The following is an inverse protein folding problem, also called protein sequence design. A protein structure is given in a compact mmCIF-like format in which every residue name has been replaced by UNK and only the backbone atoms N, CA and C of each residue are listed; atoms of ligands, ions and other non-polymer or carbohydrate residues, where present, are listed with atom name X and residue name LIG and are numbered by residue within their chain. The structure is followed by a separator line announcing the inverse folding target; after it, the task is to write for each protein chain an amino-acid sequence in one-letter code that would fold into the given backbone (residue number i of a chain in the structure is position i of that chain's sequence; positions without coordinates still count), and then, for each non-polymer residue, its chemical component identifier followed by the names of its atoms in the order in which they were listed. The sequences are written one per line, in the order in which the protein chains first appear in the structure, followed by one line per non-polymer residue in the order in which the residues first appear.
data_IF_125818134112
#
_entry.id   IF_125818134112
#
_cell.length_a   1.000
_cell.length_b   1.000
_cell.length_c   1.000
_cell.angle_alpha   90.00
_cell.angle_beta   90.00
_cell.angle_gamma   90.00
#
_symmetry.space_group_name_H-M   'P 1'
#
loop_
_entity.id
_entity.type
_entity.pdbx_description
1 polymer ?
#
# COMPACT_ATOMS: atom_id res chain seq x y z
N UNK A 1 6.67 12.40 19.23
CA UNK A 1 6.83 11.17 19.60
C UNK A 1 5.55 10.76 20.08
N UNK A 2 4.83 11.03 21.05
CA UNK A 2 3.21 10.44 21.36
C UNK A 2 2.78 10.31 20.07
N UNK A 3 2.47 11.16 19.15
CA UNK A 3 1.58 11.05 18.42
C UNK A 3 1.64 10.73 17.24
N UNK A 4 3.52 10.88 16.98
CA UNK A 4 4.31 10.27 15.98
C UNK A 4 3.46 8.94 15.98
N UNK A 5 3.78 8.21 16.86
CA UNK A 5 3.25 6.83 17.69
C UNK A 5 1.54 6.49 17.06
N UNK A 6 0.99 7.27 17.75
CA UNK A 6 -0.50 7.22 17.25
C UNK A 6 -1.00 7.49 16.02
N UNK A 7 -0.20 8.72 15.39
CA UNK A 7 -0.66 8.72 13.55
C UNK A 7 0.28 7.52 12.57
N UNK A 8 1.11 6.74 13.21
CA UNK A 8 1.47 6.02 12.50
C UNK A 8 0.85 4.51 12.30
N UNK A 9 0.42 4.27 14.08
CA UNK A 9 -0.33 3.11 14.22
C UNK A 9 -1.83 2.98 13.24
N UNK A 10 -2.48 4.30 13.70
CA UNK A 10 -3.44 4.56 13.01
C UNK A 10 -3.56 4.06 11.53
N UNK A 11 -2.32 5.14 10.53
CA UNK A 11 -2.93 4.97 9.30
C UNK A 11 -2.12 3.35 8.73
N UNK A 12 -1.35 2.75 9.35
CA UNK A 12 -1.16 1.21 9.36
C UNK A 12 -2.23 0.44 9.30
N UNK A 13 -3.06 0.97 10.11
CA UNK A 13 -4.24 0.21 11.01
C UNK A 13 -5.25 0.35 9.68
N UNK A 14 -5.51 1.10 8.91
CA UNK A 14 -6.46 1.80 8.26
C UNK A 14 -6.21 0.82 7.19
N UNK A 15 -4.93 1.19 6.49
CA UNK A 15 -3.99 0.41 5.47
C UNK A 15 -4.28 -0.74 5.39
N UNK A 16 -4.17 -1.72 6.82
CA UNK A 16 -4.45 -2.97 7.32
C UNK A 16 -5.74 -3.44 6.87
N UNK A 17 -6.65 -2.77 7.18
CA UNK A 17 -8.27 -3.02 6.98
C UNK A 17 -8.60 -3.28 5.72
N UNK A 18 -7.74 -1.77 4.95
CA UNK A 18 -8.70 -1.63 3.50
C UNK A 18 -7.79 -2.81 2.65
N UNK A 19 -6.77 -3.16 3.03
CA UNK A 19 -5.98 -4.40 2.17
C UNK A 19 -6.97 -5.53 2.40
N UNK A 20 -7.12 -6.28 3.69
CA UNK A 20 -7.88 -7.35 4.17
C UNK A 20 -9.48 -7.38 4.17
N UNK A 21 -9.85 -6.26 3.15
CA UNK A 21 -11.16 -6.42 2.77
C UNK A 21 -11.35 -6.23 1.42
N UNK A 22 -10.26 -5.90 0.67
CA UNK A 22 -10.10 -5.81 -0.69
C UNK A 22 -9.58 -7.60 -1.08
N UNK A 23 -8.95 -8.30 -0.47
CA UNK A 23 -8.24 -9.34 -0.26
C UNK A 23 -9.84 -10.38 -0.14
N UNK A 24 -10.69 -9.65 1.14
CA UNK A 24 -11.90 -10.48 1.16
C UNK A 24 -13.20 -10.60 0.44
N UNK A 25 -13.10 -9.47 -0.32
CA UNK A 25 -14.41 -9.19 -1.71
C UNK A 25 -13.54 -10.13 -2.90
N UNK A 26 -12.00 -9.69 -2.99
CA UNK A 26 -11.46 -11.00 -4.16
C UNK A 26 -11.86 -12.06 -4.15
N UNK A 27 -11.45 -13.00 -2.74
CA UNK A 27 -12.51 -14.11 -2.42
C UNK A 27 -13.56 -15.05 -2.42
N UNK A 28 -14.27 -13.77 -2.45
CA UNK A 28 -16.06 -14.10 -2.42
C UNK A 28 -16.48 -13.89 -3.98
N UNK A 29 -15.30 -12.39 -4.88
CA UNK A 29 -15.94 -12.13 -6.23
C UNK A 29 -15.54 -13.13 -7.51
N UNK A 30 -14.12 -13.77 -7.08
CA UNK A 30 -12.97 -14.44 -8.28
C UNK A 30 -13.98 -15.74 -8.39
N UNK A 31 -14.50 -16.69 -7.25
CA UNK A 31 -15.25 -18.07 -7.75
C UNK A 31 -16.46 -17.58 -8.16
N UNK A 32 -17.22 -16.56 -8.43
CA UNK A 32 -18.54 -16.53 -8.81
C UNK A 32 -18.32 -15.34 -10.08
N UNK A 33 -17.00 -15.15 -10.69
CA UNK A 33 -17.30 -15.03 -11.74
C UNK A 33 -17.22 -15.90 -13.00
N UNK A 34 -18.06 -15.77 -13.97
CA UNK A 34 -18.66 -16.59 -14.93
C UNK A 34 -17.23 -16.58 -16.38
N UNK A 35 -16.29 -16.50 -16.06
CA UNK A 35 -14.85 -16.40 -16.75
C UNK A 35 -14.05 -17.75 -16.63
N UNK A 36 -13.53 -18.29 -18.03
CA UNK A 36 -12.43 -18.91 -17.63
C UNK A 36 -11.32 -19.50 -16.75
N UNK A 37 -11.32 -20.17 -15.92
CA UNK A 37 -10.40 -20.55 -14.90
C UNK A 37 -8.87 -19.35 -14.83
N UNK A 38 -8.24 -19.34 -16.05
CA UNK A 38 -6.99 -18.91 -16.35
C UNK A 38 -7.18 -17.27 -16.05
N UNK A 39 -7.96 -16.83 -16.54
CA UNK A 39 -8.34 -15.21 -16.62
C UNK A 39 -9.17 -14.44 -15.26
N UNK A 40 -9.48 -15.51 -13.95
CA UNK A 40 -9.81 -14.98 -12.52
C UNK A 40 -8.52 -14.85 -11.63
N UNK A 41 -6.92 -15.12 -12.37
CA UNK A 41 -6.09 -14.91 -11.49
C UNK A 41 -5.92 -13.13 -11.88
N UNK A 42 -6.05 -13.06 -13.25
CA UNK A 42 -5.34 -11.66 -13.48
C UNK A 42 -6.47 -10.48 -13.21
N UNK A 43 -7.92 -11.00 -12.95
CA UNK A 43 -8.65 -10.53 -11.70
C UNK A 43 -8.31 -9.95 -10.43
N UNK A 44 -8.01 -11.00 -9.95
CA UNK A 44 -7.22 -11.04 -8.70
C UNK A 44 -5.93 -10.19 -8.25
N UNK A 45 -5.20 -10.25 -9.72
CA UNK A 45 -3.73 -9.19 -10.07
C UNK A 45 -4.07 -7.75 -10.14
N UNK A 46 -5.44 -7.41 -10.78
CA UNK A 46 -5.79 -5.91 -10.90
C UNK A 46 -6.27 -5.67 -9.37
N UNK A 47 -7.01 -6.66 -9.36
CA UNK A 47 -7.99 -6.19 -7.84
C UNK A 47 -6.90 -5.74 -6.66
N UNK A 48 -5.95 -6.20 -6.82
CA UNK A 48 -4.86 -6.10 -6.01
C UNK A 48 -3.90 -5.14 -6.07
N UNK A 49 -3.60 -4.91 -6.99
CA UNK A 49 -2.95 -3.82 -7.11
C UNK A 49 -3.81 -2.39 -7.57
N UNK A 50 -4.49 -2.38 -7.17
CA UNK A 50 -5.84 -1.42 -6.91
C UNK A 50 -6.03 -1.00 -5.41
N UNK A 51 -5.97 -2.24 -4.94
CA UNK A 51 -5.96 -2.22 -3.31
C UNK A 51 -4.35 -1.45 -2.93
N UNK A 52 -3.35 -1.85 -3.08
CA UNK A 52 -2.13 -1.08 -3.26
C UNK A 52 -1.76 0.43 -4.04
N UNK A 53 -2.68 0.60 -4.72
CA UNK A 53 -2.58 2.28 -4.98
C UNK A 53 -3.50 2.86 -3.97
N UNK A 54 -4.39 2.16 -3.54
CA UNK A 54 -5.87 2.80 -2.20
C UNK A 54 -4.34 3.10 -1.43
N UNK A 55 -3.94 1.87 -0.74
CA UNK A 55 -3.06 1.96 -0.06
C UNK A 55 -2.02 3.28 0.23
N UNK A 56 -1.12 3.47 -0.94
CA UNK A 56 -0.15 4.53 -1.08
C UNK A 56 -0.78 5.32 -0.70
N UNK A 57 -1.96 6.17 -1.77
CA UNK A 57 -2.93 6.81 -1.69
C UNK A 57 -2.89 7.24 0.19
N UNK A 58 -3.18 6.80 1.08
CA UNK A 58 -3.73 6.68 2.75
C UNK A 58 -2.34 7.69 3.26
N UNK A 59 -0.99 6.93 2.84
CA UNK A 59 0.17 7.17 3.30
C UNK A 59 0.46 8.47 2.48
N UNK A 60 0.64 9.05 1.55
CA UNK A 60 0.66 10.14 0.59
C UNK A 60 0.16 11.15 1.10
N UNK A 61 -1.26 10.82 1.62
CA UNK A 61 -2.25 11.98 2.74
C UNK A 61 -1.90 12.07 3.54
N UNK A 62 -1.37 11.27 4.45
CA UNK A 62 -0.52 10.99 6.08
C UNK A 62 0.99 12.45 5.97
N UNK A 63 1.79 11.88 4.70
CA UNK A 63 2.59 13.17 4.16
C UNK A 63 2.27 14.29 3.92
N UNK A 64 1.47 14.39 3.07
CA UNK A 64 1.10 15.76 2.81
C UNK A 64 0.47 16.60 3.90
N UNK A 65 -0.60 15.88 4.65
CA UNK A 65 -0.60 16.61 5.74
C UNK A 65 0.48 16.33 7.20
N UNK A 66 1.05 16.14 7.22
CA UNK A 66 2.59 16.15 8.26
C UNK A 66 3.35 17.26 7.83
N UNK A 67 3.77 17.25 6.64
CA UNK A 67 4.86 18.14 5.61
C UNK A 67 3.82 19.37 5.70
N UNK A 68 2.44 19.66 6.00
CA UNK A 68 2.49 21.06 6.18
C UNK A 68 2.15 21.63 7.59
N UNK A 69 2.01 20.90 8.31
CA UNK A 69 2.14 20.69 9.98
C UNK A 69 3.46 21.34 10.24
N UNK A 70 3.34 22.18 10.87
CA UNK A 70 4.40 22.71 11.89
C UNK A 70 4.74 21.26 12.55
N UNK A 71 5.97 21.17 12.69
CA UNK A 71 6.63 20.03 14.01
C UNK A 71 7.00 18.70 13.95
N UNK A 72 6.72 18.30 12.51
CA UNK A 72 6.45 16.41 11.95
C UNK A 72 7.79 16.52 11.13
N UNK A 73 8.12 17.79 10.63
CA UNK A 73 9.71 18.17 10.01
C UNK A 73 8.74 17.75 8.53
N UNK A 74 9.47 17.78 7.26
CA UNK A 74 9.41 17.96 6.49
C UNK A 74 9.24 16.98 4.88
N UNK A 75 9.25 17.19 3.71
CA UNK A 75 10.09 16.40 2.50
C UNK A 75 10.86 17.60 1.72
N UNK A 76 11.76 16.94 1.52
CA UNK A 76 12.97 18.20 0.73
C UNK A 76 13.61 17.51 -0.55
N UNK A 77 14.49 17.99 -1.44
CA UNK A 77 15.13 17.30 -2.39
C UNK A 77 14.05 18.01 -3.43
N UNK A 78 13.73 16.91 -4.56
CA UNK A 78 12.72 17.28 -5.58
C UNK A 78 11.62 17.36 -5.49
N UNK A 79 10.99 17.94 -4.50
CA UNK A 79 9.47 17.83 -3.79
C UNK A 79 9.45 19.76 -4.14
N UNK A 80 7.74 19.60 -4.28
CA UNK A 80 7.16 21.04 -4.53
C UNK A 80 6.13 21.32 -3.37
N UNK A 81 6.11 20.54 -2.92
CA UNK A 81 4.90 20.35 -2.15
C UNK A 81 3.79 20.34 -2.27
N UNK A 82 3.34 19.77 -3.52
CA UNK A 82 1.99 18.98 -3.74
C UNK A 82 1.75 17.33 -3.03
N UNK A 83 0.71 17.03 -3.41
CA UNK A 83 0.32 16.35 -2.73
C UNK A 83 0.34 14.74 -3.90
N UNK A 84 0.76 15.16 -5.24
CA UNK A 84 1.47 14.14 -6.30
C UNK A 84 2.91 13.97 -6.07
N UNK A 85 3.56 14.83 -5.38
CA UNK A 85 4.88 14.66 -5.04
C UNK A 85 4.42 13.71 -3.86
N UNK A 86 3.76 14.23 -2.89
CA UNK A 86 3.75 13.17 -1.81
C UNK A 86 2.95 11.41 -2.33
N UNK A 87 1.97 11.38 -3.47
CA UNK A 87 1.73 9.98 -3.85
C UNK A 87 3.00 9.44 -4.25
N UNK A 88 3.97 10.25 -5.44
CA UNK A 88 5.23 9.76 -5.86
C UNK A 88 6.37 9.55 -4.66
N UNK A 89 6.48 10.40 -3.60
CA UNK A 89 7.12 9.38 -2.46
C UNK A 89 6.70 8.14 -2.00
N UNK A 90 5.51 8.23 -1.57
CA UNK A 90 4.55 7.35 -0.78
C UNK A 90 4.86 5.93 -1.94
N UNK A 91 4.71 6.09 -3.48
CA UNK A 91 4.73 4.46 -4.10
C UNK A 91 6.02 4.07 -3.75
N UNK A 92 7.58 5.05 -4.05
CA UNK A 92 8.53 4.68 -3.41
C UNK A 92 8.81 4.38 -2.59
N UNK A 93 8.36 4.51 -1.62
CA UNK A 93 8.67 3.68 -0.07
C UNK A 93 8.30 2.71 0.24
N UNK A 94 6.83 2.58 -0.11
CA UNK A 94 6.00 1.43 0.15
C UNK A 94 6.39 0.19 -1.20
N UNK A 95 6.87 0.54 -2.30
CA UNK A 95 7.29 -0.70 -2.83
C UNK A 95 8.95 -0.70 -2.60
N UNK A 96 9.40 -0.49 -1.88
CA UNK A 96 10.92 -0.23 -1.13
C UNK A 96 11.89 -0.02 -2.71
N UNK A 97 11.33 0.52 -3.52
CA UNK A 97 12.35 1.19 -4.15
C UNK A 97 13.36 2.43 -4.07
N UNK A 98 13.01 3.02 -3.27
CA UNK A 98 13.54 4.79 -2.72
C UNK A 98 14.80 5.46 -3.90
N UNK A 99 14.28 5.94 -4.97
CA UNK A 99 14.80 6.95 -5.69
C UNK A 99 15.87 7.35 -4.92
N UNK A 100 15.88 7.95 -3.75
CA UNK A 100 16.58 9.25 -3.18
C UNK A 100 16.18 10.41 -3.55
N UNK A 101 15.40 10.61 -4.69
CA UNK A 101 15.29 12.21 -4.88
C UNK A 101 14.47 13.10 -4.35
N UNK A 102 13.39 12.53 -3.22
CA UNK A 102 13.12 12.92 -2.01
C UNK A 102 13.21 12.32 -0.72
N UNK A 103 13.46 12.97 0.26
CA UNK A 103 14.26 12.73 1.58
C UNK A 103 12.95 13.59 2.62
N UNK A 104 13.02 12.48 3.85
CA UNK A 104 12.04 12.98 5.08
C UNK A 104 12.65 13.24 5.76
N UNK A 105 13.05 14.81 6.57
CA UNK A 105 13.41 15.25 7.91
C UNK A 105 12.07 14.81 9.05
N UNK A 106 13.18 14.98 9.81
CA UNK A 106 12.05 15.32 11.21
C UNK A 106 11.63 14.06 11.77
N UNK A 107 10.34 14.29 11.97
CA UNK A 107 9.54 12.74 12.25
C UNK A 107 8.94 12.25 11.58
N UNK A 108 8.57 12.73 10.46
CA UNK A 108 8.40 12.16 9.33
C UNK A 108 9.07 11.01 8.78
N UNK A 109 10.21 10.63 9.25
CA UNK A 109 11.18 9.78 8.70
C UNK A 109 10.38 8.20 9.48
N UNK A 110 9.91 8.34 10.62
CA UNK A 110 8.95 7.55 11.39
C UNK A 110 7.86 6.67 10.25
N UNK A 111 7.34 7.49 9.95
CA UNK A 111 6.20 7.18 9.11
C UNK A 111 6.39 6.48 7.61
N UNK A 112 7.86 6.88 7.03
CA UNK A 112 8.75 6.55 5.93
C UNK A 112 9.30 4.59 6.22
N UNK A 113 9.85 5.14 7.69
CA UNK A 113 9.93 3.60 7.94
C UNK A 113 8.99 2.49 8.05
N UNK A 114 8.15 3.03 8.26
CA UNK A 114 7.04 1.92 8.94
C UNK A 114 6.17 1.77 7.53
N UNK A 115 5.93 2.65 7.06
CA UNK A 115 5.38 2.92 5.51
C UNK A 115 6.04 1.61 4.82
N UNK A 116 7.34 1.72 4.77
CA UNK A 116 8.11 0.69 3.60
C UNK A 116 8.44 -0.83 4.36
N UNK A 117 8.32 -0.94 6.06
CA UNK A 117 8.04 -1.83 6.27
C UNK A 117 6.77 -2.70 6.03
N UNK A 118 5.30 -2.35 5.82
CA UNK A 118 3.95 -2.25 5.88
C UNK A 118 4.08 -2.64 4.63
N UNK A 119 4.42 -1.91 3.66
CA UNK A 119 4.23 -2.29 2.01
C UNK A 119 5.09 -3.46 1.84
N UNK A 120 6.17 -3.66 2.46
CA UNK A 120 6.42 -5.09 1.66
C UNK A 120 5.60 -6.12 2.66
N UNK A 121 5.23 -5.99 3.53
CA UNK A 121 3.88 -7.07 4.45
C UNK A 121 3.08 -7.24 3.21
N UNK A 122 2.14 -6.26 2.59
CA UNK A 122 1.06 -6.29 1.99
C UNK A 122 1.63 -6.81 0.89
N UNK A 123 2.33 -6.27 0.32
CA UNK A 123 3.03 -7.19 -1.23
C UNK A 123 3.31 -8.85 -1.08
N UNK A 124 3.71 -8.73 -0.01
CA UNK A 124 3.95 -10.68 0.55
C UNK A 124 2.68 -11.29 0.86
N UNK A 125 1.75 -10.67 1.03
CA UNK A 125 0.52 -11.03 1.74
C UNK A 125 -0.47 -11.21 0.15
N UNK A 126 -0.38 -10.34 -0.26
CA UNK A 126 -1.48 -10.41 -1.53
C UNK A 126 -0.48 -11.95 -2.77
N UNK A 127 1.26 -11.61 -2.73
CA UNK A 127 1.64 -12.69 -3.41
C UNK A 127 1.33 -14.34 -2.81
N UNK A 128 0.97 -14.27 -1.43
CA UNK A 128 0.62 -15.70 -0.87
C UNK A 128 -0.60 -15.86 -1.15
N UNK A 129 -1.75 -14.32 -1.14
CA UNK A 129 -3.09 -14.91 -1.31
C UNK A 129 -3.21 -15.21 -3.01
N UNK A 130 -2.27 -14.84 -3.85
CA UNK A 130 -2.49 -14.93 -5.28
C UNK A 130 -1.72 -16.88 -5.65
N UNK A 131 -0.90 -16.63 -4.79
CA UNK A 131 -0.49 -18.18 -5.28
C UNK A 131 -1.40 -19.45 -5.04
N UNK A 132 -2.26 -19.06 -3.09
CA UNK A 132 -3.31 -20.17 -2.95
C UNK A 132 -4.38 -20.14 -3.86
N UNK A 133 -4.70 -18.88 -4.50
CA UNK A 133 -6.04 -18.79 -5.57
C UNK A 133 -5.42 -19.19 -6.96
N UNK A 134 -3.80 -19.61 -7.62
CA UNK A 134 -3.47 -20.25 -8.46
C UNK A 134 -3.70 -21.51 -8.67
N UNK A 135 -2.99 -22.21 -7.16
CA UNK A 135 -3.12 -23.68 -6.55
C UNK A 135 -4.38 -24.61 -7.30
N UNK A 136 -5.80 -23.36 -5.84
CA UNK A 136 -7.07 -23.33 -6.54
C UNK A 136 -7.78 -23.58 -7.72
N UNK A 137 -7.46 -22.99 -8.55
CA UNK A 137 -7.93 -23.11 -9.76
C UNK A 137 -7.01 -23.31 -11.18
N UNK A 138 -6.01 -23.92 -10.59
CA UNK A 138 -5.13 -24.94 -11.57
C UNK A 138 -5.41 -26.34 -11.41
N UNK A 139 -5.61 -26.56 -9.84
CA UNK A 139 -6.03 -27.73 -9.48
C UNK A 139 -7.47 -28.58 -9.89
N UNK A 140 -7.86 -27.61 -10.46
CA UNK A 140 -9.68 -27.71 -10.86
C UNK A 140 -9.74 -28.77 -12.56
N UNK A 141 -8.58 -29.19 -12.33
CA UNK A 141 -8.22 -30.12 -13.71
C UNK A 141 -9.17 -31.65 -13.18
N UNK A 142 -10.01 -31.55 -13.52
CA UNK A 142 -10.82 -32.88 -13.56
C UNK A 142 -12.06 -32.69 -14.41
#
# INVERSE_FOLDING_TARGET
MISVWLLNSVVVAIVVLIHYEFLYRLTRLIPSLNIKHRYRIVVGVFGALIAHAIEIWVFALAYYLMHRAAGWGELTGNFDGSLMDCVYFSFTVYSTVGFGDIAPLGELRYLTGIESLTGLVLITWTASFLFFEMQRNWSERK
#
